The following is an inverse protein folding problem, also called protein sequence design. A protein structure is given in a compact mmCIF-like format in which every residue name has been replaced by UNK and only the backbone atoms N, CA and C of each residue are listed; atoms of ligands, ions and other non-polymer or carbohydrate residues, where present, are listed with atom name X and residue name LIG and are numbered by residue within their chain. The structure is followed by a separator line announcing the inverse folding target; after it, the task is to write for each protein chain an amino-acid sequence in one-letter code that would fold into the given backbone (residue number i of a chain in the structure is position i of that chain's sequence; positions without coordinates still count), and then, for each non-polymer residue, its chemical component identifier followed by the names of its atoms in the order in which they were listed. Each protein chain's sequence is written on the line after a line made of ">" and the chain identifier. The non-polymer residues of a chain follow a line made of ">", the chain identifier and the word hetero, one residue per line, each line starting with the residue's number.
data_IF_841364394353
#
_entry.id   IF_841364394353
#
_cell.length_a   1.000
_cell.length_b   1.000
_cell.length_c   1.000
_cell.angle_alpha   90.00
_cell.angle_beta   90.00
_cell.angle_gamma   90.00
#
_symmetry.space_group_name_H-M   'P 1'
#
loop_
_entity.id
_entity.type
_entity.pdbx_description
1 polymer ?
#
# COMPACT_ATOMS: atom_id res chain seq x y z
N UNK A 1 8.45 -15.29 -21.95
CA UNK A 1 8.30 -13.54 -21.67
C UNK A 1 8.54 -13.80 -19.79
N UNK A 2 9.45 -13.01 -19.48
CA UNK A 2 9.79 -13.01 -17.84
C UNK A 2 9.10 -11.78 -17.71
N UNK A 3 8.44 -11.85 -17.13
CA UNK A 3 7.33 -10.64 -16.21
C UNK A 3 8.19 -11.02 -14.95
N UNK A 4 9.22 -10.29 -14.59
CA UNK A 4 9.96 -9.70 -13.53
C UNK A 4 8.74 -8.61 -13.02
N UNK A 5 7.82 -9.00 -12.16
CA UNK A 5 6.96 -7.79 -11.29
C UNK A 5 7.93 -7.53 -10.54
N UNK A 6 8.49 -5.89 -11.08
CA UNK A 6 9.61 -5.17 -10.03
C UNK A 6 8.43 -4.43 -9.86
N UNK A 7 7.75 -4.76 -8.15
CA UNK A 7 6.73 -3.88 -7.54
C UNK A 7 7.89 -2.18 -7.28
N UNK A 8 7.54 -1.57 -8.36
CA UNK A 8 7.84 -0.29 -7.44
C UNK A 8 6.61 0.11 -6.56
N UNK A 9 7.25 -0.10 -5.47
CA UNK A 9 6.22 0.33 -4.71
C UNK A 9 6.50 1.80 -4.51
N UNK A 10 5.16 2.54 -5.12
CA UNK A 10 5.31 3.55 -4.87
C UNK A 10 4.98 4.51 -4.10
N UNK A 11 5.91 3.99 -2.40
CA UNK A 11 5.22 4.25 -0.98
C UNK A 11 5.72 5.36 -1.06
N UNK A 12 4.41 6.63 -0.91
CA UNK A 12 4.78 7.69 -0.50
C UNK A 12 4.32 7.65 1.18
N UNK A 13 5.43 8.42 1.81
CA UNK A 13 5.28 8.24 3.33
C UNK A 13 4.57 10.07 3.61
N UNK A 14 4.06 9.71 4.54
CA UNK A 14 3.78 11.06 5.43
C UNK A 14 5.09 11.68 5.70
N UNK A 15 5.42 13.38 5.72
CA UNK A 15 6.37 13.90 6.86
C UNK A 15 6.60 13.52 8.15
N UNK A 16 7.18 12.91 8.28
CA UNK A 16 8.25 12.67 9.53
C UNK A 16 7.44 11.05 9.63
N UNK A 17 7.37 10.24 9.32
CA UNK A 17 7.10 8.97 9.32
C UNK A 17 8.55 8.36 9.21
N UNK A 18 8.90 7.86 10.39
CA UNK A 18 10.25 7.13 10.38
C UNK A 18 10.37 5.81 9.59
N UNK A 19 11.59 6.23 8.74
CA UNK A 19 12.18 4.89 7.89
C UNK A 19 13.21 4.61 8.56
N UNK A 20 13.04 2.26 8.41
CA UNK A 20 14.29 1.83 9.11
C UNK A 20 15.61 1.67 7.71
N UNK A 21 16.93 2.39 7.78
CA UNK A 21 17.39 1.84 7.27
C UNK A 21 18.12 0.10 7.41
N UNK A 22 18.78 0.29 6.31
CA UNK A 22 19.35 -1.13 6.46
C UNK A 22 20.29 -1.56 7.65
N UNK A 23 20.90 -0.61 7.92
CA UNK A 23 22.37 -0.30 9.04
C UNK A 23 21.54 -0.61 10.62
N UNK A 24 19.96 -0.68 10.57
CA UNK A 24 19.06 -0.90 11.06
C UNK A 24 19.01 1.00 12.25
N UNK A 25 19.72 2.34 11.68
CA UNK A 25 19.10 3.53 11.69
C UNK A 25 18.05 3.64 11.59
N UNK A 26 17.55 5.06 12.08
CA UNK A 26 15.96 5.23 11.59
C UNK A 26 16.12 6.63 11.20
N UNK A 27 15.51 6.77 9.91
CA UNK A 27 15.77 7.86 9.38
C UNK A 27 14.20 8.45 8.98
N UNK A 28 14.00 9.68 9.16
CA UNK A 28 12.60 10.37 8.87
C UNK A 28 12.27 10.37 7.35
N UNK A 29 11.60 10.06 6.81
CA UNK A 29 11.26 10.17 5.47
C UNK A 29 11.10 11.19 4.62
N UNK A 30 10.83 12.40 5.28
CA UNK A 30 11.83 13.83 4.15
C UNK A 30 13.38 14.17 4.48
N UNK A 31 14.14 13.16 5.10
CA UNK A 31 15.24 13.51 5.33
C UNK A 31 15.80 11.92 4.21
N UNK A 32 15.54 11.46 3.59
CA UNK A 32 15.33 9.84 3.02
C UNK A 32 16.31 10.07 1.73
N UNK A 33 17.38 10.13 0.85
CA UNK A 33 18.29 10.18 -0.11
C UNK A 33 18.73 9.13 -1.18
N UNK A 34 18.88 9.08 -2.07
CA UNK A 34 19.54 8.24 -2.94
C UNK A 34 20.34 7.21 -2.65
N UNK A 35 21.14 7.78 -1.92
CA UNK A 35 22.33 7.28 -1.10
C UNK A 35 21.60 6.07 -0.13
N UNK A 36 20.75 6.23 0.46
CA UNK A 36 20.21 5.47 1.18
C UNK A 36 19.95 4.28 0.82
N UNK A 37 19.95 2.98 1.97
CA UNK A 37 19.99 1.17 1.70
C UNK A 37 18.43 1.13 3.04
N UNK A 38 17.37 0.93 2.15
CA UNK A 38 15.97 0.36 3.14
C UNK A 38 16.09 -1.46 3.17
N UNK A 39 15.61 -1.40 3.57
CA UNK A 39 14.54 -3.09 4.22
C UNK A 39 13.55 -3.04 2.83
N UNK A 40 13.57 -4.07 2.62
CA UNK A 40 12.54 -4.83 1.98
C UNK A 40 11.59 -5.37 2.69
N UNK A 41 9.98 -5.39 2.27
CA UNK A 41 9.11 -6.23 3.57
C UNK A 41 9.71 -8.17 3.59
N UNK A 42 10.62 -8.58 2.33
CA UNK A 42 10.92 -9.80 2.25
C UNK A 42 12.39 -10.20 3.50
N UNK A 43 12.79 -8.66 3.89
CA UNK A 43 13.56 -8.40 5.10
C UNK A 43 15.61 -8.51 3.93
N UNK A 44 15.49 -7.70 2.66
CA UNK A 44 16.42 -8.15 1.57
C UNK A 44 16.76 -6.42 1.80
N UNK A 45 17.55 -6.10 1.41
CA UNK A 45 18.77 -4.40 0.98
C UNK A 45 17.72 -4.14 -0.28
N UNK A 46 17.36 -2.47 -0.16
CA UNK A 46 16.43 -1.72 -1.12
C UNK A 46 16.90 -0.72 -1.36
N UNK A 47 17.46 -0.28 -2.45
CA UNK A 47 18.39 1.06 -2.87
C UNK A 47 17.13 1.87 -3.02
N UNK A 48 17.10 3.17 -3.11
CA UNK A 48 16.58 4.29 -3.46
C UNK A 48 16.93 4.73 -4.69
N UNK A 49 15.95 5.09 -5.30
CA UNK A 49 16.65 5.28 -6.85
C UNK A 49 16.65 6.55 -7.07
N UNK A 50 14.99 6.93 -6.81
CA UNK A 50 14.65 8.39 -7.12
C UNK A 50 13.75 8.90 -6.59
N UNK A 51 13.56 10.14 -5.74
CA UNK A 51 12.99 10.80 -4.76
C UNK A 51 11.59 11.70 -5.02
N UNK A 52 10.48 11.51 -4.80
CA UNK A 52 9.56 12.12 -5.30
C UNK A 52 8.89 12.59 -4.07
N UNK A 53 8.55 14.27 -4.12
CA UNK A 53 7.78 15.19 -3.54
C UNK A 53 6.80 15.35 -3.72
N UNK A 54 5.74 15.94 -3.07
CA UNK A 54 4.55 16.90 -3.37
C UNK A 54 3.73 17.13 -2.11
N UNK A 55 2.64 17.53 -2.43
CA UNK A 55 1.92 17.87 -1.46
C UNK A 55 0.58 16.94 -2.04
N UNK A 56 -0.19 16.53 -1.12
CA UNK A 56 -1.38 15.92 -1.55
C UNK A 56 -2.56 15.67 -0.04
N UNK A 57 -3.46 15.30 -0.75
CA UNK A 57 -4.45 15.17 0.50
C UNK A 57 -4.56 13.17 1.11
N UNK A 58 -4.39 13.52 2.49
CA UNK A 58 -3.98 12.33 2.97
C UNK A 58 -5.39 11.57 3.69
N UNK A 59 -5.60 10.05 3.38
CA UNK A 59 -6.38 9.71 4.15
C UNK A 59 -5.90 8.60 4.75
N UNK A 60 -7.00 8.15 6.02
CA UNK A 60 -6.81 6.91 6.78
C UNK A 60 -7.78 6.03 6.31
N UNK A 61 -7.15 4.77 5.94
CA UNK A 61 -7.89 3.92 5.72
C UNK A 61 -8.18 2.80 6.86
N UNK A 62 -9.23 2.98 7.31
CA UNK A 62 -9.86 2.05 8.36
C UNK A 62 -10.31 0.36 7.95
N UNK A 63 -9.47 -0.66 8.42
CA UNK A 63 -10.00 -1.72 8.12
C UNK A 63 -10.06 -2.85 8.81
N UNK A 64 -11.34 -3.58 8.88
CA UNK A 64 -12.32 -4.61 10.12
C UNK A 64 -11.03 -5.10 10.52
N UNK A 65 -10.04 -6.34 10.03
CA UNK A 65 -9.66 -7.20 10.14
C UNK A 65 -8.02 -7.25 9.66
N UNK A 66 -7.86 -5.80 9.85
CA UNK A 66 -6.11 -5.64 9.44
C UNK A 66 -5.83 -4.45 10.15
N UNK A 67 -4.63 -3.70 10.02
CA UNK A 67 -4.29 -2.52 10.60
C UNK A 67 -4.87 -1.42 9.71
N UNK A 68 -5.05 -0.63 10.44
CA UNK A 68 -5.43 0.70 9.52
C UNK A 68 -4.16 1.74 9.03
N UNK A 69 -4.27 2.06 7.90
CA UNK A 69 -3.16 2.79 7.49
C UNK A 69 -3.45 4.14 6.44
N UNK A 70 -2.29 5.12 6.88
CA UNK A 70 -2.33 6.25 5.90
C UNK A 70 -2.10 6.37 4.63
N UNK A 71 -2.22 7.07 3.57
CA UNK A 71 -2.03 7.06 1.84
C UNK A 71 -2.43 8.17 1.68
N UNK A 72 -2.03 9.01 0.18
CA UNK A 72 -2.37 9.49 -0.09
C UNK A 72 -3.37 9.47 -1.42
N UNK A 73 -4.47 10.76 -1.98
CA UNK A 73 -5.01 10.52 -2.97
C UNK A 73 -5.15 9.23 -3.73
N UNK A 74 -3.60 9.47 -4.28
CA UNK A 74 -3.07 8.96 -5.25
C UNK A 74 -2.78 7.50 -5.10
N UNK A 75 -2.37 6.93 -3.64
CA UNK A 75 -2.67 5.19 -4.00
C UNK A 75 -3.76 4.85 -4.33
N UNK A 76 -3.21 3.25 -4.76
CA UNK A 76 -3.98 2.40 -5.67
C UNK A 76 -4.20 1.32 -4.12
N UNK A 77 -5.64 1.24 -4.36
CA UNK A 77 -6.09 -0.07 -3.03
C UNK A 77 -6.13 -1.27 -4.02
N UNK A 78 -5.86 -2.43 -3.79
CA UNK A 78 -6.02 -3.43 -4.65
C UNK A 78 -7.60 -4.27 -3.66
N UNK A 79 -8.35 -3.84 -4.13
CA UNK A 79 -9.56 -4.60 -3.57
C UNK A 79 -10.10 -5.89 -4.30
N UNK A 80 -11.01 -6.66 -3.88
CA UNK A 80 -11.54 -8.21 -4.83
C UNK A 80 -13.36 -7.08 -5.13
N UNK A 81 -13.40 -7.27 -6.18
CA UNK A 81 -14.93 -7.08 -7.05
C UNK A 81 -15.79 -8.45 -6.86
N UNK A 82 -16.74 -8.54 -5.91
CA UNK A 82 -17.61 -9.48 -5.32
C UNK A 82 -18.37 -9.91 -6.93
N UNK A 83 -18.82 -8.88 -7.71
CA UNK A 83 -19.37 -9.10 -8.58
C UNK A 83 -18.79 -10.22 -10.00
N UNK A 84 -17.42 -8.97 -10.49
CA UNK A 84 -16.41 -9.19 -11.62
C UNK A 84 -15.74 -10.86 -11.15
N UNK A 85 -15.64 -10.81 -9.58
CA UNK A 85 -14.86 -12.53 -9.00
C UNK A 85 -13.40 -12.24 -9.55
N UNK A 86 -13.11 -10.80 -10.06
CA UNK A 86 -11.46 -10.50 -10.15
C UNK A 86 -11.04 -9.38 -8.99
N UNK A 87 -9.50 -9.29 -8.57
CA UNK A 87 -9.14 -8.03 -8.44
C UNK A 87 -8.66 -6.82 -9.14
N UNK A 88 -9.50 -5.73 -8.37
CA UNK A 88 -9.38 -4.28 -9.71
C UNK A 88 -7.97 -3.75 -8.61
N UNK A 89 -7.81 -2.59 -9.24
CA UNK A 89 -7.03 -1.45 -8.73
C UNK A 89 -7.88 0.12 -8.70
N UNK A 90 -8.16 0.67 -7.60
CA UNK A 90 -8.59 1.86 -7.55
C UNK A 90 -7.78 2.86 -6.63
N UNK A 91 -8.11 4.23 -7.51
CA UNK A 91 -7.15 4.90 -6.64
C UNK A 91 -8.17 5.72 -5.46
N UNK A 92 -7.60 6.24 -4.23
CA UNK A 92 -8.13 6.05 -3.36
C UNK A 92 -9.38 7.32 -3.31
N UNK A 93 -8.67 8.10 -4.17
CA UNK A 93 -9.45 9.82 -4.53
C UNK A 93 -10.92 8.80 -5.61
N UNK A 94 -10.59 7.95 -6.46
CA UNK A 94 -11.80 7.52 -7.14
C UNK A 94 -12.56 6.05 -6.49
N UNK A 95 -11.94 6.06 -5.23
CA UNK A 95 -13.25 4.99 -4.53
C UNK A 95 -13.51 6.00 -3.19
N UNK A 96 -13.14 7.08 -2.98
CA UNK A 96 -14.11 7.64 -2.31
C UNK A 96 -15.64 8.32 -3.06
N UNK A 97 -15.22 8.84 -4.27
CA UNK A 97 -16.31 9.36 -5.11
C UNK A 97 -17.20 7.94 -5.31
N UNK A 98 -17.13 6.54 -5.57
CA UNK A 98 -17.91 5.83 -5.60
C UNK A 98 -18.69 5.84 -4.37
N UNK A 99 -20.19 5.51 -5.23
CA UNK A 99 -21.70 5.51 -4.59
C UNK A 99 -21.71 4.59 -3.55
N UNK A 100 -22.30 4.51 -2.94
CA UNK A 100 -22.33 3.46 -1.65
C UNK A 100 -22.56 1.79 -1.88
N UNK A 101 -23.34 1.57 -2.48
CA UNK A 101 -23.75 0.40 -3.17
C UNK A 101 -22.32 -0.37 -4.18
N UNK A 102 -21.75 0.76 -4.97
CA UNK A 102 -20.93 -0.07 -5.47
C UNK A 102 -19.58 -0.20 -4.41
N UNK A 103 -19.38 0.68 -3.40
CA UNK A 103 -17.89 0.46 -2.42
C UNK A 103 -18.52 -0.98 -1.10
N UNK A 104 -19.91 -1.02 -1.20
CA UNK A 104 -20.67 -2.63 -0.59
C UNK A 104 -19.91 -3.88 -1.85
N UNK A 105 -19.32 -3.58 -2.88
CA UNK A 105 -19.26 -4.65 -3.81
C UNK A 105 -17.43 -4.87 -3.60
N UNK A 106 -16.42 -4.29 -3.15
CA UNK A 106 -15.57 -3.91 -3.18
C UNK A 106 -14.55 -4.67 -1.42
N UNK A 107 -14.03 -5.68 -1.66
CA UNK A 107 -13.54 -6.02 -0.06
C UNK A 107 -12.15 -5.63 -0.43
N UNK A 108 -11.41 -5.18 1.17
CA UNK A 108 -9.84 -5.52 0.86
C UNK A 108 -9.53 -6.90 1.30
N UNK A 109 -7.94 -7.10 0.74
CA UNK A 109 -7.95 -8.14 0.79
C UNK A 109 -6.84 -8.88 1.74
N UNK A 110 -6.68 -9.79 2.50
CA UNK A 110 -5.44 -10.23 3.68
C UNK A 110 -5.20 -11.46 2.94
N UNK A 111 -3.59 -11.23 2.51
CA UNK A 111 -3.06 -12.13 1.97
C UNK A 111 -2.42 -12.57 3.33
N UNK A 112 -1.95 -13.96 3.77
CA UNK A 112 -1.88 -14.77 4.60
C UNK A 112 -0.16 -14.65 4.66
N UNK A 113 0.56 -14.77 4.99
CA UNK A 113 2.25 -14.39 4.73
C UNK A 113 2.85 -16.22 4.48
N UNK A 114 1.81 -16.85 4.90
CA UNK A 114 2.13 -18.49 4.95
C UNK A 114 2.20 -19.09 3.23
N UNK A 115 3.40 -19.38 2.66
CA UNK A 115 2.76 -19.53 1.41
C UNK A 115 2.10 -20.83 0.86
N UNK A 116 2.23 -21.89 2.11
CA UNK A 116 1.59 -23.09 2.34
C UNK A 116 -0.32 -23.71 2.12
N UNK A 117 -0.61 -22.16 2.48
CA UNK A 117 -2.15 -22.46 3.43
C UNK A 117 -2.81 -20.64 3.28
N UNK A 118 -2.36 -19.75 2.14
CA UNK A 118 -2.96 -18.56 1.47
C UNK A 118 -4.18 -18.36 1.62
N UNK A 119 -5.21 -18.46 2.76
CA UNK A 119 -6.75 -18.71 2.19
C UNK A 119 -6.80 -17.19 2.34
N UNK A 120 -7.50 -16.38 1.04
CA UNK A 120 -7.88 -15.09 1.71
C UNK A 120 -9.06 -14.66 1.71
N UNK A 121 -9.23 -13.54 2.46
CA UNK A 121 -10.17 -12.75 3.54
C UNK A 121 -10.53 -12.17 2.83
N UNK A 122 -11.51 -11.90 2.72
CA UNK A 122 -11.99 -10.35 2.29
C UNK A 122 -12.63 -9.51 3.14
N UNK A 123 -12.41 -8.60 3.65
CA UNK A 123 -13.25 -7.36 4.65
C UNK A 123 -13.72 -6.11 3.84
N UNK A 124 -14.69 -5.65 4.43
CA UNK A 124 -15.17 -4.22 4.41
C UNK A 124 -14.36 -3.21 4.85
N UNK A 125 -14.06 -1.87 3.86
CA UNK A 125 -13.26 -0.78 4.41
C UNK A 125 -13.67 0.44 4.75
N UNK A 126 -14.19 0.82 6.41
CA UNK A 126 -15.08 2.35 6.58
C UNK A 126 -14.22 3.43 5.97
N UNK A 127 -15.04 4.44 5.90
CA UNK A 127 -14.99 6.03 5.56
C UNK A 127 -14.20 5.90 7.02
#
# INVERSE_FOLDING_TARGET
>A
MNTTNVFEIHSCFAANTPILLWDGSIKMSQNINIEDILIGDDGTERRVKYLVNGIDTLYKIYQENACSYIVNSRHNLILFDNIEKELTKITVEDYIHLNPFMKKQFFGIKVDCNPKNAEQYFYHLHP
#
